data_IF_142367107718
#
_entry.id   IF_142367107718
#
_cell.length_a   1.000
_cell.length_b   1.000
_cell.length_c   1.000
_cell.angle_alpha   90.00
_cell.angle_beta   90.00
_cell.angle_gamma   90.00
#
_symmetry.space_group_name_H-M   'P 1'
#
loop_
_entity.id
_entity.type
_entity.pdbx_description
1 polymer ?
#
# COMPACT_ATOMS: atom_id res chain seq x y z
N UNK A 1 -5.01 9.79 9.15
CA UNK A 1 -5.44 8.89 10.04
C UNK A 1 -5.58 7.43 9.70
N UNK A 2 -5.92 6.65 10.48
CA UNK A 2 -6.23 5.38 10.04
C UNK A 2 -7.94 5.19 10.12
N UNK A 3 -8.45 4.56 8.93
CA UNK A 3 -9.78 4.50 8.27
C UNK A 3 -10.40 2.93 7.86
N UNK A 4 -11.62 2.25 7.79
CA UNK A 4 -12.05 1.93 7.47
C UNK A 4 -12.51 1.87 6.40
N UNK A 5 -12.43 1.41 5.19
CA UNK A 5 -13.03 1.31 3.70
C UNK A 5 -13.71 0.18 3.03
N UNK A 6 -14.94 -0.09 2.53
CA UNK A 6 -15.51 -0.90 2.17
C UNK A 6 -15.23 -0.57 0.57
N UNK A 7 -14.69 -1.65 -0.04
CA UNK A 7 -14.09 -1.84 -1.37
C UNK A 7 -14.59 -2.85 -2.03
N UNK A 8 -14.97 -3.21 -3.54
CA UNK A 8 -15.20 -4.04 -4.34
C UNK A 8 -14.31 -4.39 -5.51
N UNK A 9 -13.78 -5.56 -5.22
CA UNK A 9 -12.76 -6.36 -6.31
C UNK A 9 -13.26 -7.40 -6.78
N UNK A 10 -12.52 -7.79 -7.87
CA UNK A 10 -12.73 -9.24 -8.41
C UNK A 10 -11.73 -9.83 -8.58
N UNK A 11 -11.57 -10.79 -7.40
CA UNK A 11 -10.43 -11.80 -7.35
C UNK A 11 -10.45 -12.92 -8.11
N UNK A 12 -8.95 -13.34 -8.66
CA UNK A 12 -9.18 -14.47 -9.64
C UNK A 12 -8.36 -15.55 -8.89
N UNK A 13 -9.22 -16.47 -8.66
CA UNK A 13 -8.34 -17.85 -7.86
C UNK A 13 -8.53 -18.89 -8.80
N UNK A 14 -7.16 -19.00 -8.80
CA UNK A 14 -6.41 -20.83 -9.79
C UNK A 14 -6.87 -22.05 -9.66
N UNK A 15 -7.67 -22.84 -10.59
CA UNK A 15 -8.14 -23.59 -9.92
C UNK A 15 -7.42 -25.09 -8.51
N UNK A 16 -5.81 -24.76 -8.79
CA UNK A 16 -5.22 -25.29 -7.72
C UNK A 16 -5.16 -24.71 -6.18
N UNK A 17 -5.90 -23.68 -6.04
CA UNK A 17 -5.95 -23.09 -4.90
C UNK A 17 -7.76 -23.66 -4.32
N UNK A 18 -9.00 -24.10 -5.41
CA UNK A 18 -10.11 -24.71 -5.07
C UNK A 18 -10.34 -25.79 -3.65
N UNK A 19 -9.05 -26.62 -3.69
CA UNK A 19 -8.93 -27.34 -2.51
C UNK A 19 -8.80 -26.75 -1.55
N UNK A 20 -8.57 -25.35 -1.29
CA UNK A 20 -8.83 -24.50 0.06
C UNK A 20 -9.97 -23.58 0.20
N UNK A 21 -9.94 -23.22 1.57
CA UNK A 21 -11.06 -22.71 2.13
C UNK A 21 -11.48 -20.83 0.97
N UNK A 22 -12.49 -21.29 0.31
CA UNK A 22 -11.98 -19.54 -0.37
C UNK A 22 -11.91 -18.58 0.72
N UNK A 23 -12.36 -18.66 1.45
CA UNK A 23 -12.44 -17.44 2.55
C UNK A 23 -10.43 -16.52 2.29
N UNK A 24 -10.21 -18.07 2.68
CA UNK A 24 -8.61 -18.03 2.95
C UNK A 24 -7.53 -18.18 1.31
N UNK A 25 -8.26 -18.02 0.47
CA UNK A 25 -7.61 -18.15 -0.95
C UNK A 25 -8.13 -16.67 -1.38
N UNK A 26 -9.27 -15.74 -0.85
CA UNK A 26 -9.69 -14.99 -1.43
C UNK A 26 -8.62 -13.85 -0.55
N UNK A 27 -8.32 -14.24 0.73
CA UNK A 27 -7.72 -13.02 1.49
C UNK A 27 -6.56 -13.02 1.28
N UNK A 28 -5.86 -14.30 0.59
CA UNK A 28 -4.24 -13.94 0.48
C UNK A 28 -4.13 -13.22 -0.85
N UNK A 29 -5.16 -13.13 -1.78
CA UNK A 29 -4.97 -12.88 -3.31
C UNK A 29 -5.68 -11.27 -3.19
N UNK A 30 -6.27 -10.78 -2.40
CA UNK A 30 -5.99 -9.72 -1.67
C UNK A 30 -5.09 -8.80 -0.91
N UNK A 31 -4.33 -9.67 -0.26
CA UNK A 31 -3.70 -8.89 0.26
C UNK A 31 -2.33 -9.28 -1.06
N UNK A 32 -1.66 -9.91 -1.33
CA UNK A 32 -1.24 -9.85 -2.69
C UNK A 32 -1.65 -8.68 -3.04
N UNK A 33 -2.77 -8.25 -3.59
CA UNK A 33 -3.02 -7.09 -4.85
C UNK A 33 -3.09 -5.43 -3.94
N UNK A 34 -3.19 -5.64 -2.75
CA UNK A 34 -3.64 -4.09 -2.02
C UNK A 34 -2.54 -4.34 -0.85
N UNK A 35 -1.94 -5.41 0.01
CA UNK A 35 -0.70 -4.98 1.24
C UNK A 35 0.01 -3.82 0.48
N UNK A 36 0.07 -2.85 0.73
CA UNK A 36 1.30 -1.74 1.01
C UNK A 36 1.08 -1.11 -0.13
N UNK A 37 0.18 -1.52 -1.16
CA UNK A 37 -0.19 -0.23 -2.09
C UNK A 37 -1.00 0.75 -2.15
N UNK A 38 -0.38 2.31 -2.26
CA UNK A 38 -1.11 3.32 -2.75
C UNK A 38 -2.15 3.72 -3.33
N UNK A 39 -3.36 3.39 -3.19
CA UNK A 39 -4.54 3.62 -3.83
C UNK A 39 -5.16 5.28 -3.95
N UNK A 40 -5.30 5.98 -5.50
CA UNK A 40 -5.40 7.59 -4.98
C UNK A 40 -7.10 7.58 -4.87
N UNK A 41 -7.18 8.81 -4.49
CA UNK A 41 -8.13 8.88 -3.24
C UNK A 41 -8.45 8.18 -1.71
N UNK A 42 -7.66 6.98 -1.91
CA UNK A 42 -8.16 5.82 -0.60
C UNK A 42 -7.10 6.04 0.19
N UNK A 43 -5.65 5.78 -0.07
CA UNK A 43 -4.17 6.19 0.59
C UNK A 43 -3.71 5.01 0.42
N UNK A 44 -3.13 4.37 1.31
CA UNK A 44 -1.62 3.40 1.97
C UNK A 44 -2.96 1.92 2.44
N UNK A 45 -3.04 1.04 1.92
CA UNK A 45 -3.51 0.13 2.35
C UNK A 45 -2.58 -0.61 2.98
N UNK A 46 -3.07 -1.47 4.61
CA UNK A 46 -2.23 -2.38 5.72
C UNK A 46 -3.00 -3.45 5.85
N UNK A 47 -3.77 -3.42 5.89
CA UNK A 47 -4.45 -5.01 5.72
C UNK A 47 -5.96 -5.03 5.94
N UNK A 48 -6.05 -6.53 5.45
CA UNK A 48 -7.65 -7.02 5.23
C UNK A 48 -8.08 -6.74 6.65
N UNK A 49 -9.31 -6.15 6.78
CA UNK A 49 -10.17 -6.36 8.39
C UNK A 49 -10.84 -7.60 7.97
N UNK A 50 -12.16 -7.67 7.21
CA UNK A 50 -13.00 -8.65 6.70
C UNK A 50 -13.93 -8.61 5.64
N UNK A 51 -14.52 -9.94 5.15
CA UNK A 51 -14.77 -10.21 4.29
C UNK A 51 -16.72 -10.08 3.98
N UNK A 52 -17.30 -8.48 3.85
CA UNK A 52 -18.43 -8.69 3.78
C UNK A 52 -19.67 -9.51 3.22
N UNK A 53 -19.42 -9.51 1.48
CA UNK A 53 -20.29 -10.03 1.04
C UNK A 53 -19.53 -11.13 -0.13
N UNK A 54 -19.66 -12.12 -0.55
CA UNK A 54 -19.20 -12.68 -1.73
C UNK A 54 -20.46 -12.84 -2.71
N UNK A 55 -19.72 -12.35 -4.31
CA UNK A 55 -20.80 -12.58 -4.86
C UNK A 55 -21.12 -13.59 -5.97
N UNK A 56 -21.68 -13.69 -6.90
CA UNK A 56 -21.27 -15.31 -7.96
C UNK A 56 -20.18 -14.73 -8.36
N UNK A 57 -19.51 -16.23 -8.80
CA UNK A 57 -18.41 -16.53 -8.95
C UNK A 57 -18.72 -17.14 -10.50
N UNK A 58 -17.63 -16.72 -11.97
CA UNK A 58 -17.37 -16.65 -13.00
C UNK A 58 -16.10 -17.48 -13.70
N UNK A 59 -16.26 -18.19 -14.42
CA UNK A 59 -15.59 -18.85 -15.18
C UNK A 59 -15.50 -18.63 -16.79
N UNK A 60 -14.40 -18.13 -16.92
CA UNK A 60 -13.96 -17.87 -18.73
C UNK A 60 -13.76 -19.24 -19.11
N UNK A 61 -14.03 -19.16 -20.23
CA UNK A 61 -13.74 -20.38 -21.45
C UNK A 61 -12.36 -20.09 -21.69
N UNK A 62 -11.71 -21.43 -21.41
CA UNK A 62 -10.15 -20.79 -21.55
C UNK A 62 -9.38 -20.92 -20.32
N UNK A 63 -10.00 -19.84 -18.93
CA UNK A 63 -9.12 -19.85 -18.35
C UNK A 63 -8.81 -20.71 -16.88
N UNK A 64 -9.77 -21.48 -16.73
CA UNK A 64 -10.29 -22.62 -15.51
C UNK A 64 -10.27 -21.97 -14.63
N UNK A 65 -9.74 -20.47 -14.13
CA UNK A 65 -9.60 -20.06 -12.74
C UNK A 65 -11.08 -19.38 -13.21
N UNK A 66 -11.57 -19.21 -11.54
CA UNK A 66 -12.79 -18.72 -11.04
C UNK A 66 -12.36 -17.55 -10.79
N UNK A 67 -13.36 -16.33 -11.25
CA UNK A 67 -13.51 -14.63 -10.98
C UNK A 67 -14.51 -14.43 -10.12
N UNK A 68 -14.35 -14.25 -8.67
CA UNK A 68 -15.34 -14.24 -7.60
C UNK A 68 -15.32 -12.27 -7.24
N UNK A 69 -16.45 -11.96 -7.59
CA UNK A 69 -16.52 -10.46 -7.19
C UNK A 69 -16.83 -10.77 -5.84
N UNK A 70 -15.85 -9.71 -4.85
CA UNK A 70 -16.16 -9.74 -3.67
C UNK A 70 -16.09 -8.35 -2.86
N UNK A 71 -17.07 -8.21 -1.42
CA UNK A 71 -17.31 -6.81 -0.96
C UNK A 71 -16.14 -7.34 0.17
N UNK A 72 -15.09 -6.15 0.66
CA UNK A 72 -14.37 -6.27 1.78
C UNK A 72 -13.83 -5.14 2.37
N UNK A 73 -14.24 -5.22 3.69
CA UNK A 73 -13.33 -3.72 4.83
C UNK A 73 -11.85 -3.80 4.87
N UNK A 74 -11.45 -2.58 4.18
CA UNK A 74 -9.63 -2.61 4.36
C UNK A 74 -9.16 -1.31 5.25
N UNK A 75 -8.36 -1.97 6.30
CA UNK A 75 -8.04 -0.69 7.07
C UNK A 75 -6.56 0.03 6.12
N UNK A 76 -7.18 1.24 6.24
CA UNK A 76 -6.28 2.21 5.20
C UNK A 76 -5.73 3.53 6.17
N UNK A 77 -4.65 3.68 5.71
CA UNK A 77 -3.97 4.77 5.95
C UNK A 77 -4.22 6.03 4.99
N UNK A 78 -5.07 6.76 5.43
CA UNK A 78 -4.96 8.10 4.93
C UNK A 78 -5.41 8.89 5.58
N UNK A 79 -4.14 10.08 5.65
CA UNK A 79 -3.38 10.82 6.38
C UNK A 79 -4.32 12.39 5.61
N UNK A 80 -4.38 13.23 6.51
CA UNK A 80 -5.73 14.83 5.96
C UNK A 80 -4.58 15.50 6.28
N UNK A 81 -4.53 16.76 5.09
CA UNK A 81 -3.67 18.20 5.93
C UNK A 81 -4.41 18.75 6.50
N UNK A 82 -3.30 19.35 7.43
CA UNK A 82 -3.64 19.62 9.10
C UNK A 82 -3.49 18.71 9.94
N UNK A 83 -3.81 17.27 9.88
CA UNK A 83 -3.79 16.59 10.78
C UNK A 83 -2.45 16.66 11.37
N UNK A 84 -2.39 16.05 12.58
CA UNK A 84 -1.32 16.33 13.88
C UNK A 84 -1.06 14.56 13.70
N UNK A 85 0.05 14.44 13.36
CA UNK A 85 0.48 12.77 13.46
C UNK A 85 1.40 12.67 14.94
N UNK A 86 1.33 11.96 15.67
CA UNK A 86 2.13 11.78 16.73
C UNK A 86 2.71 10.49 16.44
N UNK A 87 4.34 10.53 16.10
CA UNK A 87 5.10 9.35 16.31
C UNK A 87 6.70 9.54 16.98
N UNK A 88 7.12 8.05 16.84
CA UNK A 88 8.58 8.36 17.30
C UNK A 88 9.46 8.78 16.42
N UNK A 89 10.35 9.48 16.51
CA UNK A 89 11.36 10.00 15.77
C UNK A 89 12.40 8.57 16.08
N UNK A 90 13.26 8.04 15.02
CA UNK A 90 14.20 6.73 14.83
C UNK A 90 15.65 7.24 14.89
N UNK A 91 15.43 9.15 13.97
CA UNK A 91 16.81 9.48 13.89
C UNK A 91 16.97 10.54 13.18
N UNK A 92 17.35 11.38 13.85
CA UNK A 92 18.16 13.07 13.73
C UNK A 92 19.99 13.13 12.74
N UNK A 93 19.53 13.30 11.46
CA UNK A 93 20.76 14.00 10.43
C UNK A 93 21.15 15.26 10.77
N UNK A 94 22.33 15.81 10.52
CA UNK A 94 22.09 17.62 10.44
C UNK A 94 21.57 18.16 9.20
N UNK A 95 21.02 17.39 8.20
CA UNK A 95 20.07 17.94 7.04
C UNK A 95 18.38 17.72 7.52
N UNK A 96 17.97 17.38 8.75
CA UNK A 96 16.74 17.39 9.33
C UNK A 96 16.55 16.13 10.05
N UNK A 97 15.53 16.34 10.58
CA UNK A 97 14.33 15.28 11.50
C UNK A 97 13.95 13.93 10.70
N UNK A 98 14.99 12.79 10.49
CA UNK A 98 14.30 11.85 9.96
C UNK A 98 13.63 11.12 10.54
N UNK A 99 11.92 10.98 9.85
CA UNK A 99 10.65 10.15 10.44
C UNK A 99 11.02 8.87 9.37
N UNK A 100 10.95 7.65 9.88
CA UNK A 100 10.90 6.27 9.58
C UNK A 100 10.36 6.11 8.08
N UNK A 101 11.84 6.11 6.97
CA UNK A 101 11.57 5.63 5.89
C UNK A 101 12.62 5.89 4.71
N UNK A 102 14.20 5.88 5.49
CA UNK A 102 15.64 5.53 4.89
C UNK A 102 16.72 6.52 5.40
N UNK A 103 17.74 5.86 5.42
CA UNK A 103 18.97 6.93 5.92
C UNK A 103 19.21 7.56 4.85
N UNK A 104 19.31 9.04 5.20
CA UNK A 104 19.79 10.08 4.36
C UNK A 104 21.24 10.58 5.45
N UNK A 105 22.23 9.98 4.76
CA UNK A 105 23.89 10.21 5.46
C UNK A 105 24.18 11.20 4.85
N UNK A 106 24.65 12.13 5.88
CA UNK A 106 25.55 13.47 5.98
C UNK A 106 26.93 12.77 5.75
N UNK A 107 27.85 13.33 5.05
CA UNK A 107 29.03 13.31 4.25
C UNK A 107 29.57 14.44 3.96
N UNK A 108 30.40 15.22 5.06
CA UNK A 108 30.86 16.32 5.13
C UNK A 108 31.94 16.61 4.06
N UNK A 109 31.74 17.98 4.04
CA UNK A 109 32.71 18.52 2.85
C UNK A 109 34.32 17.66 2.35
N UNK A 110 34.45 17.66 1.18
CA UNK A 110 35.37 17.97 0.38
C UNK A 110 34.85 18.74 -1.04
N UNK A 111 35.81 19.71 -0.58
CA UNK A 111 35.63 21.14 -1.94
C UNK A 111 37.04 20.23 -2.94
N UNK A 112 36.95 19.83 -4.24
CA UNK A 112 37.73 19.95 -4.93
C UNK A 112 36.84 19.62 -6.84
N UNK A 113 36.23 20.36 -7.31
CA UNK A 113 36.51 20.74 -8.89
C UNK A 113 35.42 20.08 -9.59
N UNK A 114 34.45 20.76 -10.29
CA UNK A 114 33.79 20.43 -11.31
C UNK A 114 32.37 19.53 -11.12
N UNK A 115 31.16 20.25 -11.37
CA UNK A 115 30.52 20.75 -12.91
C UNK A 115 29.56 21.55 -11.95
N UNK A 116 29.89 22.74 -12.95
CA UNK A 116 28.42 23.55 -13.07
C UNK A 116 26.84 22.95 -13.25
N UNK A 117 25.92 23.64 -12.61
CA UNK A 117 24.63 23.70 -13.92
C UNK A 117 23.64 22.32 -13.59
N UNK A 118 22.59 23.09 -12.48
CA UNK A 118 21.36 23.62 -12.84
C UNK A 118 21.34 23.98 -11.54
N UNK A 119 21.09 25.23 -11.67
CA UNK A 119 20.27 26.59 -9.95
C UNK A 119 18.78 26.72 -10.37
N UNK A 120 18.69 26.94 -9.03
CA UNK A 120 17.34 27.59 -8.40
C UNK A 120 16.18 27.56 -8.12
N UNK A 121 16.27 27.63 -6.82
CA UNK A 121 14.83 28.59 -6.29
C UNK A 121 13.99 27.47 -5.96
N UNK A 122 13.24 27.67 -4.29
CA UNK A 122 11.99 28.43 -3.68
C UNK A 122 12.46 28.32 -2.07
N UNK A 123 13.36 29.23 -1.54
CA UNK A 123 12.56 30.50 -1.14
C UNK A 123 10.79 29.72 -0.63
#
# INVERSE_FOLDING_TARGET
>A
MFVLVEMVDTVRIPPWQFERKLNDSIAEELNKKLANKVVYNVGLCICLFDITKLEDSYVFPGDGASHTKVHFRYVVFHPFLDEILIGKIKGCSPEGVHGNGGPCSPAGTREHGGWDHLSRVLR
#
